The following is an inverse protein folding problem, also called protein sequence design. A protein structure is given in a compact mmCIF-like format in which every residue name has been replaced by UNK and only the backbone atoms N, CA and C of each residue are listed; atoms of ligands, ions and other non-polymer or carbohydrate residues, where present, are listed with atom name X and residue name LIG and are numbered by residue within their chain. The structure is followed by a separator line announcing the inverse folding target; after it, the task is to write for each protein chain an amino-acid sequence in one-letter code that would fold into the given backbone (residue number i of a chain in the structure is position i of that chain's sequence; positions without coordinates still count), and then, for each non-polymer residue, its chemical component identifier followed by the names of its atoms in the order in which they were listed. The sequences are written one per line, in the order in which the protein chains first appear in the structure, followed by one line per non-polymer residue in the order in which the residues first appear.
data_IF_258417886304
#
_entry.id   IF_258417886304
#
_cell.length_a   1.000
_cell.length_b   1.000
_cell.length_c   1.000
_cell.angle_alpha   90.00
_cell.angle_beta   90.00
_cell.angle_gamma   90.00
#
_symmetry.space_group_name_H-M   'P 1'
#
loop_
_entity.id
_entity.type
_entity.pdbx_description
1 polymer ?
#
# COMPACT_ATOMS: atom_id res chain seq x y z
N UNK A 1 -17.86 -18.23 14.16
CA UNK A 1 -17.90 -18.40 12.95
C UNK A 1 -17.39 -17.16 12.19
N UNK A 2 -17.02 -17.05 10.97
CA UNK A 2 -15.88 -15.89 10.69
C UNK A 2 -16.79 -14.75 10.45
N UNK A 3 -16.21 -13.50 10.67
CA UNK A 3 -16.66 -12.59 10.43
C UNK A 3 -16.55 -12.44 9.00
N UNK A 4 -17.51 -11.48 8.77
CA UNK A 4 -17.36 -10.74 7.20
C UNK A 4 -16.92 -9.80 7.55
N UNK A 5 -16.66 -9.47 6.40
CA UNK A 5 -15.20 -8.09 5.97
C UNK A 5 -16.04 -6.91 5.45
N UNK A 6 -16.32 -5.92 5.69
CA UNK A 6 -17.27 -4.73 5.26
C UNK A 6 -16.52 -4.06 3.95
N UNK A 7 -15.20 -3.58 4.09
CA UNK A 7 -14.04 -3.09 3.40
C UNK A 7 -15.09 -1.77 3.56
N UNK A 8 -15.38 -1.35 4.29
CA UNK A 8 -16.12 0.41 4.46
C UNK A 8 -14.96 1.60 4.87
N UNK A 9 -14.09 1.13 4.78
CA UNK A 9 -13.22 2.53 5.36
C UNK A 9 -12.22 2.99 4.49
N UNK A 10 -13.01 3.13 3.24
CA UNK A 10 -12.42 3.72 1.85
C UNK A 10 -12.36 3.22 1.26
N UNK A 11 -10.99 3.66 0.03
CA UNK A 11 -10.29 3.23 -1.15
C UNK A 11 -8.87 3.27 -1.04
N UNK A 12 -7.67 2.11 -1.25
CA UNK A 12 -7.04 2.37 -1.56
C UNK A 12 -6.67 1.81 -3.55
N UNK A 13 -6.10 2.96 -3.74
CA UNK A 13 -5.45 3.12 -5.14
C UNK A 13 -3.84 2.48 -5.55
N UNK A 14 -3.57 1.73 -5.97
CA UNK A 14 -2.38 1.04 -6.45
C UNK A 14 -1.90 1.79 -7.70
N UNK A 15 -0.67 1.85 -7.36
CA UNK A 15 0.23 2.40 -8.59
C UNK A 15 1.52 1.70 -8.67
N UNK A 16 1.78 1.99 -10.06
CA UNK A 16 3.21 1.33 -10.86
C UNK A 16 3.85 2.79 -10.73
N UNK A 17 5.17 2.43 -10.33
CA UNK A 17 5.65 3.94 -10.27
C UNK A 17 6.69 3.79 -11.43
N UNK A 18 6.61 5.02 -12.05
CA UNK A 18 6.83 5.05 -13.37
C UNK A 18 8.74 5.51 -13.44
N UNK A 19 9.35 4.63 -14.28
CA UNK A 19 11.05 5.23 -14.44
C UNK A 19 11.18 6.53 -15.27
N UNK A 20 11.56 7.82 -14.19
CA UNK A 20 11.04 9.08 -14.97
C UNK A 20 12.75 8.75 -15.18
N UNK A 21 13.47 9.16 -16.87
CA UNK A 21 14.31 9.40 -17.33
C UNK A 21 14.63 11.17 -16.77
N UNK A 22 15.49 11.03 -16.04
CA UNK A 22 16.04 12.09 -15.25
C UNK A 22 17.45 12.16 -15.98
N UNK A 23 17.89 13.31 -16.54
CA UNK A 23 18.69 14.00 -16.60
C UNK A 23 19.99 14.22 -16.01
N UNK A 24 20.99 13.38 -15.61
CA UNK A 24 22.04 13.58 -14.78
C UNK A 24 21.87 12.15 -13.89
N UNK A 25 20.67 11.20 -14.07
CA UNK A 25 20.70 10.11 -13.02
C UNK A 25 20.27 10.37 -11.67
N UNK A 26 19.81 11.51 -11.69
CA UNK A 26 19.11 11.74 -10.39
C UNK A 26 17.74 11.15 -9.81
N UNK A 27 17.96 10.90 -8.55
CA UNK A 27 16.06 10.03 -8.82
C UNK A 27 15.25 11.47 -8.01
N UNK A 28 14.25 11.55 -8.48
CA UNK A 28 13.42 12.74 -8.51
C UNK A 28 12.76 12.20 -7.11
N UNK A 29 12.16 12.68 -6.19
CA UNK A 29 11.00 11.79 -4.94
C UNK A 29 9.77 12.54 -5.40
N UNK A 30 8.79 11.43 -5.54
CA UNK A 30 7.45 11.47 -6.21
C UNK A 30 6.93 12.25 -4.99
N UNK A 31 6.36 13.54 -6.05
CA UNK A 31 5.70 14.69 -5.47
C UNK A 31 4.14 14.53 -5.66
N UNK A 32 3.41 14.04 -6.70
CA UNK A 32 2.57 14.19 -7.01
C UNK A 32 2.48 12.70 -7.85
N UNK A 33 1.04 12.52 -8.43
CA UNK A 33 0.70 11.67 -9.38
C UNK A 33 1.58 11.14 -10.65
N UNK A 34 2.17 12.28 -11.22
CA UNK A 34 2.49 12.11 -12.59
C UNK A 34 3.88 11.35 -12.66
N UNK A 35 4.09 10.51 -11.58
CA UNK A 35 5.16 9.28 -11.95
C UNK A 35 4.55 8.23 -11.74
N UNK A 36 3.17 8.43 -11.38
CA UNK A 36 2.70 6.92 -11.43
C UNK A 36 1.67 6.71 -12.13
N UNK A 37 1.62 5.21 -12.39
CA UNK A 37 0.93 4.75 -13.43
C UNK A 37 -0.44 3.88 -12.60
N UNK A 38 -1.79 4.63 -12.82
CA UNK A 38 -2.49 3.31 -12.22
C UNK A 38 -3.09 2.30 -12.47
N UNK A 39 -3.28 1.42 -11.67
CA UNK A 39 -3.13 -0.35 -11.81
C UNK A 39 -4.84 -0.55 -11.23
N UNK A 40 -5.49 -0.10 -10.09
CA UNK A 40 -6.68 -0.85 -8.99
C UNK A 40 -6.82 0.11 -8.39
N UNK A 41 -7.98 0.37 -8.39
CA UNK A 41 -9.06 0.80 -6.88
C UNK A 41 -9.40 -0.17 -6.34
N UNK A 42 -9.02 -0.36 -5.44
CA UNK A 42 -9.82 -1.34 -4.26
C UNK A 42 -10.17 -1.22 -3.08
N UNK A 43 -11.59 -0.98 -2.51
CA UNK A 43 -12.25 -0.92 -0.96
C UNK A 43 -11.00 -1.81 0.04
N UNK A 44 -11.39 -0.92 1.23
CA UNK A 44 -10.71 -0.96 2.23
C UNK A 44 -11.41 -1.76 3.37
N UNK A 45 -10.61 -2.09 4.62
CA UNK A 45 -10.91 -2.21 5.92
C UNK A 45 -9.77 -1.95 6.31
N UNK A 46 -9.81 -1.41 7.42
CA UNK A 46 -8.15 -0.98 8.46
C UNK A 46 -8.46 -2.02 9.44
N UNK A 47 -7.24 -2.52 9.43
CA UNK A 47 -7.20 -3.75 10.53
C UNK A 47 -6.47 -3.33 11.34
N UNK A 48 -6.12 -3.59 12.64
CA UNK A 48 -5.70 -3.28 13.49
C UNK A 48 -4.33 -4.00 13.56
N UNK A 49 -2.80 -3.49 14.13
CA UNK A 49 -1.76 -3.87 14.01
C UNK A 49 -1.16 -4.52 15.19
N UNK A 50 -1.31 -5.89 14.85
CA UNK A 50 -0.72 -7.00 15.94
C UNK A 50 1.02 -6.37 16.48
N UNK A 51 1.14 -6.69 17.90
CA UNK A 51 2.56 -6.54 17.83
C UNK A 51 3.47 -7.06 17.29
N UNK A 52 3.30 -8.64 16.84
CA UNK A 52 4.40 -9.33 15.79
C UNK A 52 4.20 -8.39 14.46
N UNK A 53 3.19 -8.17 14.16
CA UNK A 53 3.19 -6.99 12.59
C UNK A 53 4.21 -5.67 12.70
N UNK A 54 3.80 -5.11 13.82
CA UNK A 54 5.22 -4.13 14.14
C UNK A 54 6.46 -4.64 14.46
N UNK A 55 6.59 -5.57 15.13
CA UNK A 55 8.02 -6.17 15.20
C UNK A 55 9.06 -6.56 13.62
N UNK A 56 7.39 -7.09 12.82
CA UNK A 56 7.98 -7.94 11.64
C UNK A 56 8.99 -6.52 10.94
N UNK A 57 7.82 -5.72 10.45
CA UNK A 57 8.28 -4.03 10.17
C UNK A 57 9.85 -3.65 10.71
N UNK A 58 9.59 -3.02 12.39
CA UNK A 58 10.82 -3.21 12.76
C UNK A 58 12.16 -3.87 12.55
N UNK A 59 12.04 -5.23 12.52
CA UNK A 59 13.42 -5.86 12.16
C UNK A 59 13.34 -5.45 10.44
N UNK A 60 13.29 -5.09 9.65
CA UNK A 60 13.05 -4.84 8.08
C UNK A 60 12.99 -3.17 8.43
N UNK A 61 14.15 -2.38 9.21
CA UNK A 61 14.03 -1.06 9.09
C UNK A 61 12.70 -0.06 9.34
N UNK A 62 11.60 -0.92 8.95
CA UNK A 62 10.64 -0.10 8.78
C UNK A 62 9.57 0.20 9.81
N UNK A 63 8.90 1.40 9.34
CA UNK A 63 7.70 1.65 10.25
C UNK A 63 6.26 1.40 9.67
N UNK A 64 5.42 0.33 10.31
CA UNK A 64 4.11 0.13 10.03
C UNK A 64 3.50 1.43 10.51
N UNK A 65 2.51 1.74 9.37
CA UNK A 65 1.71 2.95 9.95
C UNK A 65 0.41 2.41 9.94
N UNK A 66 -0.22 2.02 8.75
CA UNK A 66 -1.80 1.67 8.59
C UNK A 66 -1.76 0.27 7.82
N UNK A 67 -2.53 -0.58 8.51
CA UNK A 67 -2.14 -2.28 7.91
C UNK A 67 -4.25 -2.42 7.73
N UNK A 68 -4.20 -2.27 6.12
CA UNK A 68 -5.21 -2.73 5.34
C UNK A 68 -5.67 -3.84 4.97
N UNK A 69 -6.82 -4.37 4.57
CA UNK A 69 -7.51 -5.54 4.26
C UNK A 69 -7.85 -5.36 3.03
N UNK A 70 -8.45 -5.45 1.86
CA UNK A 70 -8.53 -5.59 0.25
C UNK A 70 -9.25 -7.17 0.01
N UNK A 71 -10.27 -7.16 -0.86
CA UNK A 71 -10.62 -8.06 -2.07
C UNK A 71 -9.07 -9.08 -2.66
N UNK A 72 -8.78 -9.68 -3.14
CA UNK A 72 -7.52 -10.56 -3.72
C UNK A 72 -8.22 -9.58 -5.36
N UNK A 73 -6.83 -9.52 -5.12
CA UNK A 73 -6.48 -8.83 -6.76
C UNK A 73 -4.94 -9.27 -7.46
N UNK A 74 -5.06 -9.99 -8.26
CA UNK A 74 -4.18 -10.96 -8.96
C UNK A 74 -2.89 -9.73 -9.30
N UNK A 75 -1.63 -9.62 -9.03
CA UNK A 75 -0.31 -9.08 -9.83
C UNK A 75 0.21 -8.26 -8.93
N UNK A 76 -0.05 -7.82 -8.05
CA UNK A 76 0.35 -6.86 -7.08
C UNK A 76 1.53 -7.32 -6.63
N UNK A 77 2.29 -6.26 -6.13
CA UNK A 77 4.01 -6.42 -5.82
C UNK A 77 4.15 -5.42 -5.20
N UNK A 78 4.89 -5.91 -4.28
CA UNK A 78 5.41 -4.70 -2.90
C UNK A 78 6.07 -3.37 -3.27
N UNK A 79 7.02 -3.40 -4.45
CA UNK A 79 7.54 -2.42 -5.20
C UNK A 79 6.03 -1.38 -6.03
N UNK A 80 5.12 -2.08 -5.96
CA UNK A 80 3.98 -0.95 -6.28
C UNK A 80 3.37 0.19 -4.70
N UNK A 81 3.09 1.21 -5.60
CA UNK A 81 2.85 2.45 -4.51
C UNK A 81 1.18 2.51 -4.38
N UNK A 82 0.88 2.73 -2.74
CA UNK A 82 -0.49 2.67 -2.41
C UNK A 82 -0.70 4.31 -2.10
N UNK A 83 -1.74 4.78 -3.09
CA UNK A 83 -2.44 6.48 -2.59
C UNK A 83 -4.03 6.04 -1.63
N UNK A 84 -4.27 6.17 -0.65
CA UNK A 84 -5.12 6.22 0.39
C UNK A 84 -5.47 7.75 0.47
N UNK A 85 -6.46 8.37 -0.10
CA UNK A 85 -6.86 9.93 -0.26
C UNK A 85 -5.41 11.34 -0.92
N UNK A 86 -5.12 11.88 -0.13
CA UNK A 86 -3.56 12.24 -0.28
C UNK A 86 -2.53 11.49 0.32
N UNK A 87 -2.76 10.66 0.70
CA UNK A 87 -1.16 10.36 1.40
C UNK A 87 -0.91 8.93 0.43
N UNK A 88 0.18 8.99 0.25
CA UNK A 88 1.21 8.07 -0.23
C UNK A 88 2.06 6.99 0.53
N UNK A 89 2.06 6.06 0.59
CA UNK A 89 2.38 4.70 1.39
C UNK A 89 3.09 3.77 0.26
N UNK A 90 4.23 3.67 0.97
CA UNK A 90 5.04 2.36 0.61
C UNK A 90 4.78 0.81 0.95
N UNK A 91 4.83 -0.11 0.18
CA UNK A 91 4.62 -1.11 0.72
C UNK A 91 5.31 -2.53 0.86
N UNK A 92 5.09 -2.13 2.64
CA UNK A 92 6.26 -2.89 3.14
C UNK A 92 5.93 -4.61 2.90
N UNK A 93 5.08 -4.95 2.75
CA UNK A 93 4.58 -6.27 2.78
C UNK A 93 3.08 -6.59 2.54
N UNK A 94 2.52 -7.60 0.91
CA UNK A 94 1.60 -7.97 1.09
C UNK A 94 1.23 -9.50 1.42
N UNK A 95 0.44 -9.82 2.67
CA UNK A 95 0.17 -11.26 2.92
C UNK A 95 -1.31 -11.68 1.85
N UNK A 96 -1.17 -12.37 1.56
CA UNK A 96 -2.10 -13.47 0.55
C UNK A 96 -3.02 -14.12 1.45
N UNK A 97 -3.91 -14.14 1.64
CA UNK A 97 -5.11 -15.16 2.29
C UNK A 97 -5.96 -15.21 1.32
N UNK A 98 -5.59 -16.57 1.13
CA UNK A 98 -5.77 -17.44 -0.15
C UNK A 98 -7.27 -17.88 0.22
N UNK A 99 -7.56 -18.23 1.46
CA UNK A 99 -8.74 -18.93 1.57
C UNK A 99 -9.99 -18.28 1.83
N UNK A 100 -10.03 -16.59 2.26
CA UNK A 100 -10.60 -15.92 2.50
C UNK A 100 -10.80 -14.90 1.23
N UNK A 101 -10.14 -15.07 -0.15
CA UNK A 101 -9.27 -13.91 -0.92
C UNK A 101 -9.26 -12.73 -0.46
N UNK A 102 -8.41 -13.06 0.59
CA UNK A 102 -8.48 -11.32 0.63
C UNK A 102 -6.59 -11.01 0.61
N UNK A 103 -6.46 -9.48 0.60
CA UNK A 103 -5.14 -9.33 0.99
C UNK A 103 -5.01 -8.27 1.71
N UNK A 104 -3.87 -8.47 2.74
CA UNK A 104 -3.51 -7.90 3.96
C UNK A 104 -1.99 -6.56 3.20
N UNK A 105 -2.40 -5.70 3.13
CA UNK A 105 -1.20 -4.57 2.83
C UNK A 105 -0.67 -3.75 4.37
N UNK A 106 0.91 -4.01 4.29
CA UNK A 106 1.31 -3.37 5.51
C UNK A 106 2.02 -2.40 4.84
N UNK A 107 1.59 -1.05 5.43
CA UNK A 107 2.07 0.10 4.83
C UNK A 107 2.45 1.33 5.79
N UNK A 108 3.75 1.55 4.92
CA UNK A 108 4.14 2.95 5.60
C UNK A 108 4.27 4.00 5.22
N UNK A 109 4.05 5.36 5.74
CA UNK A 109 3.55 6.52 5.32
C UNK A 109 5.23 6.85 4.64
N UNK A 110 4.52 7.62 3.33
CA UNK A 110 6.03 7.86 3.02
C UNK A 110 5.75 9.54 2.46
N UNK A 111 4.76 10.18 2.40
CA UNK A 111 4.27 11.89 2.56
C UNK A 111 3.17 11.95 2.24
N UNK A 112 2.54 12.99 2.59
CA UNK A 112 1.00 13.53 1.51
C UNK A 112 1.27 14.53 0.37
N UNK A 113 0.39 14.01 -0.62
CA UNK A 113 1.12 14.41 -2.21
C UNK A 113 0.14 15.60 -2.27
N UNK A 114 0.66 16.61 -3.12
CA UNK A 114 0.61 17.90 -3.71
C UNK A 114 -0.65 17.59 -4.81
N UNK A 115 -1.50 18.32 -4.50
CA UNK A 115 -2.86 18.09 -5.75
C UNK A 115 -2.78 19.45 -6.31
#
# INVERSE_FOLDING_TARGET
MSKKSNYNDGYVRVYEEIPIKANFGAKENIKSKDNLKFIVKLAYEECSKRQQDLEFAEANSRSLNIKVKTRFYNGLKNEHKIIIEKTLYDIIYIDEDRKNRELYFYLELVRELEI
#
